data_IF_035984848244
#
_entry.id   IF_035984848244
#
_cell.length_a   1.000
_cell.length_b   1.000
_cell.length_c   1.000
_cell.angle_alpha   90.00
_cell.angle_beta   90.00
_cell.angle_gamma   90.00
#
_symmetry.space_group_name_H-M   'P 1'
#
loop_
_entity.id
_entity.type
_entity.pdbx_description
1 polymer ?
#
# COMPACT_ATOMS: atom_id res chain seq x y z
N UNK A 1 -6.32 -3.32 18.38
CA UNK A 1 -7.37 -3.23 17.19
C UNK A 1 -6.27 -3.94 16.10
N UNK A 2 -5.92 -5.16 15.17
CA UNK A 2 -5.61 -5.42 14.28
C UNK A 2 -6.34 -5.65 13.09
N UNK A 3 -5.89 -4.95 11.62
CA UNK A 3 -6.40 -5.11 10.48
C UNK A 3 -5.59 -4.97 9.32
N UNK A 4 -5.74 -6.15 8.68
CA UNK A 4 -5.11 -6.44 7.65
C UNK A 4 -5.51 -6.19 6.08
N UNK A 5 -5.04 -5.82 5.06
CA UNK A 5 -5.40 -5.77 3.67
C UNK A 5 -4.35 -6.29 3.08
N UNK A 6 -4.34 -6.55 1.55
CA UNK A 6 -3.54 -7.47 0.74
C UNK A 6 -3.84 -6.49 -0.60
N UNK A 7 -2.82 -6.53 -1.36
CA UNK A 7 -2.33 -5.86 -3.00
C UNK A 7 -1.94 -7.25 -3.37
N UNK A 8 -3.26 -7.92 -4.27
CA UNK A 8 -2.98 -9.00 -5.44
C UNK A 8 -2.67 -9.22 -6.17
N UNK A 9 -1.39 -9.50 -6.64
CA UNK A 9 -0.69 -9.06 -8.47
C UNK A 9 -0.20 -9.93 -9.04
N UNK A 10 -0.29 -10.63 -9.99
CA UNK A 10 0.12 -11.45 -10.99
C UNK A 10 1.41 -11.78 -10.22
N UNK A 11 1.86 -13.29 -9.57
CA UNK A 11 3.10 -14.03 -8.92
C UNK A 11 3.24 -13.17 -7.35
N UNK A 12 2.65 -12.06 -6.69
CA UNK A 12 2.66 -11.66 -5.63
C UNK A 12 2.10 -11.03 -4.53
N UNK A 13 2.13 -11.05 -3.70
CA UNK A 13 0.94 -10.36 -2.60
C UNK A 13 2.05 -9.58 -1.54
N UNK A 14 1.13 -8.28 -1.89
CA UNK A 14 1.55 -7.08 -0.55
C UNK A 14 0.62 -7.20 0.83
N UNK A 15 1.06 -7.80 1.76
CA UNK A 15 0.05 -7.51 2.79
C UNK A 15 0.67 -5.96 3.68
N UNK A 16 -0.50 -5.93 4.00
CA UNK A 16 -0.11 -4.31 5.32
C UNK A 16 -1.01 -4.37 6.29
N UNK A 17 -0.52 -5.04 7.20
CA UNK A 17 -1.22 -4.60 8.41
C UNK A 17 -1.00 -3.73 9.80
N UNK A 18 -1.86 -3.14 9.73
CA UNK A 18 -2.41 -2.03 11.12
C UNK A 18 -2.48 -2.74 12.41
N UNK A 19 -2.17 -1.60 13.38
CA UNK A 19 -2.33 -1.80 14.07
C UNK A 19 -2.39 -0.66 14.60
N UNK A 20 -3.96 -0.10 15.67
CA UNK A 20 -3.69 1.03 16.84
C UNK A 20 -3.14 1.38 17.35
N UNK A 21 -2.18 2.29 17.99
CA UNK A 21 -1.59 2.36 19.27
C UNK A 21 -2.15 3.65 19.70
N UNK A 22 -2.90 3.15 21.54
CA UNK A 22 -3.15 4.34 22.12
C UNK A 22 -2.76 5.90 21.94
N UNK A 23 -3.25 6.96 22.04
CA UNK A 23 -2.88 8.19 22.67
C UNK A 23 -3.04 8.84 21.17
N UNK A 24 -2.66 8.66 20.36
CA UNK A 24 -1.77 10.54 19.32
C UNK A 24 -2.51 9.44 17.78
N UNK A 25 -3.28 8.98 17.29
CA UNK A 25 -4.01 8.62 15.69
C UNK A 25 -2.65 8.13 15.32
N UNK A 26 -1.91 7.55 15.80
CA UNK A 26 -0.68 6.98 14.84
C UNK A 26 -1.33 5.11 15.06
N UNK A 27 -0.88 4.73 13.27
CA UNK A 27 -1.11 3.73 13.43
C UNK A 27 0.32 2.73 12.90
N UNK A 28 0.67 1.38 13.70
CA UNK A 28 1.98 0.87 13.44
C UNK A 28 1.48 -0.08 12.19
N UNK A 29 2.34 0.29 11.30
CA UNK A 29 2.19 -0.32 9.85
C UNK A 29 3.17 -1.37 9.26
N UNK A 30 3.10 -2.58 9.19
CA UNK A 30 3.75 -3.80 8.99
C UNK A 30 3.42 -3.97 7.52
N UNK A 31 4.40 -3.74 6.44
CA UNK A 31 4.15 -4.16 5.34
C UNK A 31 4.67 -5.59 5.26
N UNK A 32 4.11 -6.55 4.16
CA UNK A 32 4.76 -8.18 3.88
C UNK A 32 5.20 -7.32 2.54
N UNK A 33 5.78 -8.62 1.73
CA UNK A 33 5.70 -9.13 0.13
C UNK A 33 5.57 -10.58 0.40
N UNK A 34 5.09 -11.21 -0.55
CA UNK A 34 5.32 -12.76 -0.70
C UNK A 34 4.77 -13.70 -2.17
N UNK A 35 5.08 -14.69 -2.24
CA UNK A 35 4.02 -15.44 -3.21
C UNK A 35 2.65 -15.03 -3.79
N UNK A 36 2.15 -15.17 -4.31
CA UNK A 36 0.57 -14.93 -4.83
C UNK A 36 -0.38 -15.68 -4.10
N UNK A 37 0.05 -16.98 -4.55
CA UNK A 37 -0.42 -18.64 -3.02
C UNK A 37 -0.12 -18.27 -1.70
N UNK A 38 0.21 -17.09 -1.07
CA UNK A 38 0.98 -17.58 -0.16
C UNK A 38 1.98 -18.70 0.58
N UNK A 39 2.15 -19.34 -0.08
CA UNK A 39 2.93 -20.36 0.21
C UNK A 39 4.64 -20.20 0.55
N UNK A 40 5.03 -18.39 0.02
CA UNK A 40 5.90 -18.09 0.59
C UNK A 40 6.44 -16.38 0.67
N UNK A 41 6.96 -16.38 2.03
CA UNK A 41 6.94 -14.84 1.87
C UNK A 41 8.48 -14.57 2.30
N UNK A 42 8.51 -13.22 1.46
CA UNK A 42 9.97 -12.97 0.50
C UNK A 42 10.86 -12.43 1.33
N UNK A 43 10.05 -10.76 2.11
CA UNK A 43 10.02 -10.25 2.89
C UNK A 43 9.42 -9.29 3.75
N UNK A 44 9.44 -8.43 4.64
CA UNK A 44 8.82 -8.22 5.70
C UNK A 44 9.83 -6.48 6.11
N UNK A 45 8.92 -5.68 5.80
CA UNK A 45 9.49 -4.09 6.27
C UNK A 45 9.34 -4.27 8.07
N UNK A 46 10.53 -3.26 8.74
CA UNK A 46 10.81 -2.82 9.60
C UNK A 46 9.13 -2.38 9.37
N UNK A 47 8.50 -2.69 11.04
CA UNK A 47 7.48 -1.46 11.85
C UNK A 47 7.51 -0.65 11.76
N UNK A 48 6.40 0.70 11.36
CA UNK A 48 6.70 2.22 11.18
C UNK A 48 5.50 2.52 11.38
N UNK A 49 5.38 3.95 12.20
CA UNK A 49 4.50 4.69 12.29
C UNK A 49 3.39 5.42 11.29
N UNK A 50 2.04 5.31 11.18
CA UNK A 50 1.80 6.50 9.57
C UNK A 50 0.60 6.89 10.74
N UNK A 51 0.62 8.40 10.45
CA UNK A 51 -0.99 9.08 10.83
C UNK A 51 -2.07 8.96 10.17
N UNK A 52 -2.96 8.31 11.15
CA UNK A 52 -4.69 8.27 9.84
C UNK A 52 -4.60 8.97 9.07
N UNK A 53 -4.23 10.25 8.63
CA UNK A 53 -4.57 11.01 7.18
C UNK A 53 -3.30 10.36 6.49
N UNK A 54 -2.26 9.55 6.56
CA UNK A 54 -1.69 8.93 5.64
C UNK A 54 -2.12 7.95 5.03
N UNK A 55 -3.46 6.98 5.54
CA UNK A 55 -3.83 6.06 5.30
C UNK A 55 -4.75 6.51 4.45
N UNK A 56 -5.53 7.92 4.73
CA UNK A 56 -6.33 8.44 2.92
C UNK A 56 -5.24 8.75 2.05
N UNK A 57 -4.15 9.37 2.68
CA UNK A 57 -3.28 9.89 1.08
C UNK A 57 -2.93 8.50 0.53
N UNK A 58 -2.75 7.45 1.09
CA UNK A 58 -2.50 5.81 0.57
C UNK A 58 -3.82 5.51 -0.21
N UNK A 59 -4.97 5.53 0.08
CA UNK A 59 -6.28 5.23 -0.59
C UNK A 59 -6.51 6.51 -1.93
N UNK A 60 -6.06 7.42 -1.70
CA UNK A 60 -5.90 8.75 -3.22
C UNK A 60 -4.91 8.33 -3.97
N UNK A 61 -4.09 8.16 -3.74
CA UNK A 61 -2.80 7.80 -4.28
C UNK A 61 -2.85 6.84 -5.63
N UNK A 62 -3.78 5.60 -5.28
CA UNK A 62 -4.54 4.48 -6.48
C UNK A 62 -5.54 5.02 -6.69
N UNK A 63 -6.75 6.14 -6.10
CA UNK A 63 -7.53 6.74 -7.16
C UNK A 63 -7.20 7.87 -8.44
N UNK A 64 -6.26 8.60 -7.84
CA UNK A 64 -5.46 9.39 -9.02
C UNK A 64 -4.74 8.70 -9.97
N UNK A 65 -4.17 7.63 -9.68
CA UNK A 65 -3.31 6.68 -10.22
C UNK A 65 -4.43 6.26 -11.36
N UNK A 66 -5.69 5.21 -10.82
CA UNK A 66 -6.82 5.03 -11.98
C UNK A 66 -7.51 5.99 -12.71
N UNK A 67 -7.57 7.06 -11.94
CA UNK A 67 -7.91 8.11 -12.66
C UNK A 67 -7.37 9.14 -13.48
N UNK A 68 -6.02 8.65 -13.92
CA UNK A 68 -4.91 8.99 -15.04
C UNK A 68 -4.96 8.25 -16.15
N UNK A 69 -5.10 6.73 -15.26
CA UNK A 69 -5.20 5.84 -16.14
C UNK A 69 -6.49 5.65 -17.57
N UNK A 70 -7.22 5.69 -17.07
CA UNK A 70 -8.62 6.54 -17.63
C UNK A 70 -8.70 7.30 -18.90
N UNK A 71 -7.69 8.09 -18.71
CA UNK A 71 -7.18 9.10 -19.94
C UNK A 71 -5.95 8.89 -20.36
N UNK A 72 -4.89 8.47 -20.36
CA UNK A 72 -3.76 7.69 -20.60
C UNK A 72 -3.52 6.47 -20.05
N UNK A 73 -3.13 5.62 -20.86
CA UNK A 73 -2.55 4.46 -20.60
C UNK A 73 -1.18 4.15 -19.97
N UNK A 74 -0.15 5.34 -20.96
CA UNK A 74 1.02 5.41 -20.56
C UNK A 74 1.06 6.25 -18.98
N UNK A 75 0.37 7.02 -18.20
CA UNK A 75 -0.04 7.16 -16.84
C UNK A 75 1.10 6.43 -15.92
N UNK A 76 1.96 7.15 -15.15
CA UNK A 76 2.88 6.33 -14.36
C UNK A 76 2.81 7.35 -12.93
N UNK A 77 2.45 6.89 -11.89
CA UNK A 77 2.50 7.53 -10.53
C UNK A 77 3.75 7.74 -10.06
N UNK A 78 4.32 9.21 -9.52
CA UNK A 78 5.21 8.83 -8.71
C UNK A 78 5.61 8.12 -7.37
N UNK A 79 7.02 7.66 -6.92
CA UNK A 79 6.89 6.71 -5.88
C UNK A 79 6.03 7.31 -4.74
N UNK A 80 5.24 6.70 -4.15
CA UNK A 80 4.78 6.95 -3.08
C UNK A 80 5.57 6.39 -2.02
N UNK A 81 5.80 6.92 -1.00
CA UNK A 81 6.89 7.02 0.24
C UNK A 81 6.34 7.61 1.68
N UNK A 82 6.19 6.63 2.51
CA UNK A 82 5.41 7.10 4.01
C UNK A 82 7.01 7.86 4.69
N UNK A 83 6.28 9.01 5.59
CA UNK A 83 7.32 9.27 6.46
C UNK A 83 8.73 8.83 6.86
N UNK A 84 7.64 7.27 7.75
CA UNK A 84 9.19 6.13 7.94
C UNK A 84 9.83 5.44 7.36
N UNK A 85 9.66 5.67 5.92
CA UNK A 85 10.51 4.96 5.11
C UNK A 85 10.71 3.49 4.92
N UNK A 86 9.31 3.01 5.37
CA UNK A 86 9.02 1.53 5.94
C UNK A 86 8.69 0.38 4.64
N UNK A 87 7.88 1.24 3.56
CA UNK A 87 8.18 0.85 1.97
C UNK A 87 7.96 2.02 0.79
N UNK A 88 8.01 1.34 -0.33
CA UNK A 88 7.78 2.14 -1.44
C UNK A 88 6.65 1.92 -2.28
N UNK A 89 5.79 2.35 -3.04
CA UNK A 89 4.98 2.02 -4.05
C UNK A 89 4.79 2.88 -5.51
N UNK A 90 5.06 2.23 -6.44
CA UNK A 90 4.96 3.16 -7.37
C UNK A 90 4.34 1.80 -8.54
N UNK A 91 2.69 2.78 -9.09
CA UNK A 91 2.00 2.51 -9.79
C UNK A 91 2.23 2.83 -11.15
N UNK A 92 2.25 1.99 -12.42
CA UNK A 92 2.92 2.34 -13.58
C UNK A 92 1.63 2.16 -14.89
N UNK A 93 2.14 2.13 -15.73
CA UNK A 93 1.28 1.85 -17.16
C UNK A 93 0.57 0.40 -17.20
N UNK A 94 -0.48 0.67 -17.75
CA UNK A 94 -1.51 -0.52 -17.87
C UNK A 94 -3.21 0.38 -18.79
N UNK A 95 -3.94 -0.37 -18.35
CA UNK A 95 -5.43 -0.09 -18.96
C UNK A 95 -6.61 -0.16 -17.45
N UNK A 96 -7.34 1.10 -17.71
CA UNK A 96 -7.89 1.42 -17.03
C UNK A 96 -9.36 1.94 -17.84
N UNK A 97 -10.68 1.04 -17.33
CA UNK A 97 -11.44 1.75 -18.44
C UNK A 97 -12.75 1.66 -16.99
N UNK A 98 -13.73 3.15 -17.79
CA UNK A 98 -14.88 3.43 -16.70
C UNK A 98 -15.85 2.07 -16.21
N UNK A 99 -16.05 2.15 -15.24
CA UNK A 99 -17.26 0.73 -14.52
C UNK A 99 -15.88 -0.41 -13.83
N UNK A 100 -14.94 0.00 -13.66
CA UNK A 100 -14.37 -1.22 -12.72
C UNK A 100 -12.87 -1.98 -13.05
N UNK A 101 -12.94 -2.13 -14.95
CA UNK A 101 -12.59 -2.98 -15.75
C UNK A 101 -10.72 -2.43 -15.66
N UNK A 102 -9.99 -2.79 -15.98
CA UNK A 102 -8.81 -2.74 -16.09
C UNK A 102 -7.81 -3.44 -15.37
N UNK A 103 -6.30 -3.65 -15.90
CA UNK A 103 -4.99 -4.03 -14.91
C UNK A 103 -3.82 -3.13 -15.06
N UNK A 104 -2.87 -2.99 -14.09
CA UNK A 104 -1.46 -1.84 -14.64
C UNK A 104 -0.79 -2.80 -13.46
N UNK A 105 1.00 -1.77 -14.20
CA UNK A 105 1.69 -2.90 -13.16
C UNK A 105 2.02 -1.86 -11.87
N UNK A 106 1.92 -2.66 -10.85
CA UNK A 106 2.53 -2.53 -9.32
C UNK A 106 3.98 -3.12 -8.71
N UNK A 107 4.69 -2.01 -8.47
CA UNK A 107 5.72 -2.31 -7.95
C UNK A 107 5.92 -2.14 -6.25
N UNK A 108 5.91 -2.89 -5.69
CA UNK A 108 5.83 -2.85 -4.25
C UNK A 108 7.51 -3.07 -3.64
N UNK A 109 8.22 -2.08 -2.71
CA UNK A 109 9.20 -2.38 -1.95
C UNK A 109 9.17 -2.06 -0.66
N UNK A 110 9.78 -3.50 -0.12
CA UNK A 110 9.73 -2.61 1.27
C UNK A 110 11.36 -2.84 2.29
N UNK A 111 11.42 -1.74 2.77
CA UNK A 111 12.60 -1.62 3.88
C UNK A 111 13.07 -2.64 5.03
N UNK A 112 14.21 -3.37 4.44
CA UNK A 112 14.73 -4.42 5.27
C UNK A 112 15.52 -4.40 6.64
N UNK A 113 16.35 -2.73 6.11
CA UNK A 113 17.60 -2.78 7.01
C UNK A 113 16.76 -1.81 8.36
N UNK A 114 15.84 -1.24 8.28
CA UNK A 114 15.16 -0.69 9.37
C UNK A 114 15.19 0.89 8.90
N UNK A 115 14.58 1.50 10.06
CA UNK A 115 14.38 2.88 9.94
C UNK A 115 15.16 3.83 10.55
N UNK A 116 16.48 3.15 11.24
CA UNK A 116 17.32 3.31 12.29
C UNK A 116 18.76 3.92 12.24
N UNK A 117 18.87 2.93 10.55
CA UNK A 117 20.36 3.07 10.11
C UNK A 117 20.99 3.88 9.53
N UNK A 118 22.09 4.78 10.23
CA UNK A 118 22.13 5.96 9.39
C UNK A 118 23.18 5.65 8.33
N UNK A 119 23.67 4.07 7.85
CA UNK A 119 24.51 3.66 6.70
C UNK A 119 23.85 3.19 5.15
N UNK A 120 22.65 4.08 5.56
CA UNK A 120 21.72 3.42 3.81
C UNK A 120 20.09 2.85 4.38
N UNK A 121 19.84 2.61 3.38
CA UNK A 121 17.96 1.65 3.40
C UNK A 121 18.30 0.58 1.96
N UNK A 122 18.10 -0.67 2.62
CA UNK A 122 18.00 -1.64 1.45
C UNK A 122 16.73 -1.74 1.64
N UNK A 123 16.35 -1.89 0.06
CA UNK A 123 14.50 -2.43 -0.26
C UNK A 123 14.24 -3.69 -1.30
N UNK A 124 13.57 -4.39 -0.66
CA UNK A 124 13.48 -5.81 -1.46
C UNK A 124 11.99 -5.43 -1.98
N UNK A 125 11.91 -6.05 -3.09
CA UNK A 125 10.77 -6.04 -3.67
C UNK A 125 10.29 -6.65 -4.85
N UNK A 126 9.13 -6.38 -5.61
CA UNK A 126 7.78 -7.42 -6.75
C UNK A 126 7.49 -6.01 -7.35
N UNK A 127 7.45 -6.59 -8.59
CA UNK A 127 6.71 -5.96 -9.51
C UNK A 127 5.74 -7.20 -10.59
N UNK A 128 4.70 -6.59 -10.81
CA UNK A 128 3.35 -7.34 -11.51
C UNK A 128 2.26 -6.63 -11.83
N UNK A 129 1.76 -7.30 -12.64
CA UNK A 129 0.38 -7.07 -13.13
C UNK A 129 -0.72 -6.97 -12.15
N UNK A 130 -1.46 -5.73 -11.58
CA UNK A 130 -2.65 -5.89 -10.74
C UNK A 130 -3.86 -5.81 -11.31
N UNK A 131 -5.04 -6.03 -10.61
CA UNK A 131 -6.57 -5.47 -11.07
C UNK A 131 -7.11 -4.68 -10.71
N UNK A 132 -7.48 -3.63 -11.73
CA UNK A 132 -7.97 -2.21 -10.94
C UNK A 132 -9.42 -2.51 -10.39
N UNK A 133 -10.03 -3.28 -10.23
CA UNK A 133 -11.14 -3.64 -9.37
C UNK A 133 -10.71 -4.25 -8.33
N UNK A 134 -9.74 -5.06 -8.12
CA UNK A 134 -9.06 -5.38 -6.43
C UNK A 134 -7.77 -4.12 -6.11
N UNK A 135 -7.73 -3.36 -6.55
CA UNK A 135 -7.25 -1.80 -6.51
C UNK A 135 -8.16 -1.09 -6.05
N UNK A 136 -9.80 -1.32 -6.32
CA UNK A 136 -10.96 -0.40 -5.80
C UNK A 136 -11.44 -0.88 -4.48
N UNK A 137 -11.34 -1.79 -3.96
CA UNK A 137 -11.61 -2.49 -3.16
C UNK A 137 -10.70 -2.50 -1.79
N UNK A 138 -9.20 -2.57 -1.99
CA UNK A 138 -8.13 -1.90 -1.27
C UNK A 138 -8.33 -0.78 -0.60
N UNK A 139 -8.62 0.32 -1.76
CA UNK A 139 -8.64 1.72 -1.57
C UNK A 139 -10.21 1.60 -0.78
N UNK A 140 -11.55 1.12 -0.57
CA UNK A 140 -12.54 0.93 0.09
C UNK A 140 -12.24 0.90 1.40
N UNK A 141 -11.42 -0.11 1.56
CA UNK A 141 -11.10 -0.45 2.86
C UNK A 141 -10.22 -0.21 3.53
N UNK A 142 -9.21 0.94 2.80
CA UNK A 142 -8.36 2.21 3.47
C UNK A 142 -9.09 2.71 4.09
N UNK A 143 -10.32 3.87 3.34
CA UNK A 143 -11.64 4.41 3.51
C UNK A 143 -11.72 3.90 4.83
N UNK A 144 -12.37 3.07 5.09
CA UNK A 144 -13.23 2.54 6.62
C UNK A 144 -12.30 2.42 7.40
N UNK A 145 -10.59 1.96 7.27
CA UNK A 145 -10.16 1.61 8.19
C UNK A 145 -9.71 3.30 8.70
N UNK A 146 -9.17 4.15 7.94
CA UNK A 146 -9.02 5.20 8.47
C UNK A 146 -10.52 5.73 9.61
N UNK A 147 -11.58 5.55 9.10
CA UNK A 147 -12.30 6.24 9.79
C UNK A 147 -13.05 5.57 10.55
N UNK A 148 -12.72 4.24 11.24
CA UNK A 148 -12.65 3.82 11.98
C UNK A 148 -11.61 4.03 13.55
N UNK A 149 -10.31 4.05 12.60
CA UNK A 149 -9.29 4.39 13.77
C UNK A 149 -9.71 6.29 14.65
N UNK A 150 -10.10 7.25 13.09
CA UNK A 150 -10.60 8.52 13.37
C UNK A 150 -11.87 8.09 14.61
N UNK A 151 -12.71 6.90 14.74
CA UNK A 151 -13.97 7.18 15.39
C UNK A 151 -13.23 6.53 16.99
N UNK A 152 -12.62 5.73 17.27
CA UNK A 152 -11.69 4.52 17.85
C UNK A 152 -11.05 6.41 18.78
N UNK A 153 -10.03 6.90 18.18
CA UNK A 153 -9.14 8.24 19.15
C UNK A 153 -10.41 9.36 19.46
N UNK A 154 -11.75 9.09 19.81
CA UNK A 154 -11.70 10.12 20.32
C UNK A 154 -12.84 9.58 21.73
N UNK A 155 -13.08 8.51 22.22
CA UNK A 155 -13.08 7.62 23.31
C UNK A 155 -11.67 7.78 24.57
#
# INVERSE_FOLDING_TARGET
>A
MHIECSLLARGYRADFRFTLVEANRLVDLEVGIGLADGSQRLATSTAGYIPVKDIVRFARYFEDHLSSLERNPDAQSEVFVPLELNFQLQAMEGEARAGGEGEFTLRVMVNVTGTGSPSGSVYVGCEGVIDAAHVRDFTTRLHELASQFAADGRR
#
